data_IF_999639426152
#
_entry.id   IF_999639426152
#
_cell.length_a   1.000
_cell.length_b   1.000
_cell.length_c   1.000
_cell.angle_alpha   90.00
_cell.angle_beta   90.00
_cell.angle_gamma   90.00
#
_symmetry.space_group_name_H-M   'P 1'
#
loop_
_entity.id
_entity.type
_entity.pdbx_description
1 polymer ?
#
# COMPACT_ATOMS: atom_id res chain seq x y z
N UNK A 1 -11.91 -28.81 44.38
CA UNK A 1 -12.10 -28.10 43.57
C UNK A 1 -11.05 -27.30 42.75
N UNK A 2 -10.52 -28.42 41.71
CA UNK A 2 -8.77 -28.01 40.61
C UNK A 2 -9.32 -28.15 39.57
N UNK A 3 -8.99 -27.47 38.51
CA UNK A 3 -8.92 -27.39 37.40
C UNK A 3 -8.83 -27.56 36.31
N UNK A 4 -9.65 -27.62 35.37
CA UNK A 4 -9.87 -27.95 34.06
C UNK A 4 -8.76 -27.88 33.23
N UNK A 5 -8.33 -29.06 32.47
CA UNK A 5 -7.83 -29.21 31.03
C UNK A 5 -8.66 -28.71 30.16
N UNK A 6 -8.10 -27.61 29.55
CA UNK A 6 -8.25 -27.31 28.30
C UNK A 6 -7.40 -27.25 27.70
N UNK A 7 -7.23 -28.08 26.14
CA UNK A 7 -6.75 -28.74 25.50
C UNK A 7 -6.87 -27.58 24.46
N UNK A 8 -5.75 -26.56 24.22
CA UNK A 8 -5.75 -25.60 23.25
C UNK A 8 -5.64 -26.19 22.10
N UNK A 9 -6.47 -25.82 21.25
CA UNK A 9 -6.69 -26.65 19.77
C UNK A 9 -5.81 -26.01 18.90
N UNK A 10 -4.64 -26.38 18.33
CA UNK A 10 -3.64 -26.50 17.21
C UNK A 10 -4.96 -25.92 16.14
N UNK A 11 -5.53 -24.49 16.22
CA UNK A 11 -5.99 -23.79 14.80
C UNK A 11 -5.00 -23.57 14.16
N UNK A 12 -3.97 -24.00 13.25
CA UNK A 12 -3.20 -23.89 11.80
C UNK A 12 -3.17 -22.10 11.96
N UNK A 13 -2.36 -21.86 12.21
CA UNK A 13 -1.70 -20.80 12.12
C UNK A 13 -0.78 -21.25 10.59
N UNK A 14 -1.77 -20.30 9.99
CA UNK A 14 -1.37 -20.25 8.06
C UNK A 14 0.45 -19.09 8.47
N UNK A 15 1.35 -19.49 8.75
CA UNK A 15 2.54 -18.83 8.16
C UNK A 15 2.41 -17.98 7.31
N UNK A 16 1.95 -16.78 7.00
CA UNK A 16 1.84 -15.79 5.83
C UNK A 16 3.23 -15.66 6.11
N UNK A 17 4.24 -16.02 5.48
CA UNK A 17 5.67 -15.45 5.50
C UNK A 17 5.93 -14.09 4.24
N UNK A 18 5.81 -13.39 5.74
CA UNK A 18 5.51 -11.49 5.18
C UNK A 18 7.31 -11.23 5.20
N UNK A 19 7.97 -11.55 3.52
CA UNK A 19 8.82 -11.50 3.59
C UNK A 19 9.19 -10.16 4.12
N UNK A 20 9.99 -10.61 5.26
CA UNK A 20 10.37 -8.49 6.12
C UNK A 20 11.18 -8.39 5.19
N UNK A 21 11.74 -7.10 4.26
CA UNK A 21 13.02 -6.42 3.93
C UNK A 21 13.07 -5.67 4.82
N UNK A 22 14.50 -5.45 5.14
CA UNK A 22 15.38 -4.03 5.81
C UNK A 22 15.66 -3.02 4.78
N UNK A 23 16.07 -2.03 4.63
CA UNK A 23 16.96 -1.02 4.16
C UNK A 23 17.45 -0.28 5.13
N UNK A 24 18.85 0.06 5.18
CA UNK A 24 19.35 0.56 5.75
C UNK A 24 19.57 2.23 5.11
N UNK A 25 19.52 3.53 5.00
CA UNK A 25 20.19 4.44 3.99
C UNK A 25 21.13 4.88 5.07
N UNK A 26 22.13 5.38 4.53
CA UNK A 26 23.50 5.71 5.42
C UNK A 26 23.64 7.28 5.08
N UNK A 27 22.86 7.64 3.78
CA UNK A 27 23.06 9.31 3.39
C UNK A 27 21.72 9.97 4.38
N UNK A 28 22.01 11.47 4.07
CA UNK A 28 20.73 12.27 4.65
C UNK A 28 19.54 12.15 5.01
N UNK A 29 19.73 12.53 6.81
CA UNK A 29 18.79 12.32 7.53
C UNK A 29 18.93 10.41 8.35
N UNK A 30 19.41 10.01 7.97
CA UNK A 30 19.61 8.62 8.16
C UNK A 30 18.40 7.64 8.52
N UNK A 31 18.00 6.70 7.15
CA UNK A 31 16.93 6.30 7.01
C UNK A 31 16.48 4.75 7.78
N UNK A 32 16.10 4.18 8.56
CA UNK A 32 15.76 2.78 8.23
C UNK A 32 14.04 2.77 7.82
N UNK A 33 14.18 1.86 6.70
CA UNK A 33 12.80 0.99 6.14
C UNK A 33 12.63 -0.07 6.14
N UNK A 34 11.24 -0.47 6.32
CA UNK A 34 11.25 -2.02 6.62
C UNK A 34 9.95 -2.30 5.89
N UNK A 35 10.39 -3.03 4.95
CA UNK A 35 9.02 -3.82 4.21
C UNK A 35 8.35 -5.12 4.54
N UNK A 36 6.82 -5.15 4.75
CA UNK A 36 6.59 -6.14 5.67
C UNK A 36 5.22 -6.17 4.87
N UNK A 37 4.52 -7.25 3.88
CA UNK A 37 3.63 -7.24 3.10
C UNK A 37 3.16 -5.59 2.35
N UNK A 38 2.02 -5.79 3.73
CA UNK A 38 0.87 -4.16 2.90
C UNK A 38 1.66 -3.19 3.74
N UNK A 39 2.73 -2.91 4.66
CA UNK A 39 3.25 -1.87 5.45
C UNK A 39 4.41 -1.83 5.17
N UNK A 40 4.44 -0.17 4.84
CA UNK A 40 6.15 0.23 4.91
C UNK A 40 6.14 0.79 6.11
N UNK A 41 7.95 1.02 6.86
CA UNK A 41 8.03 1.66 8.54
C UNK A 41 9.23 2.30 7.73
N UNK A 42 8.77 3.61 7.86
CA UNK A 42 10.01 4.77 7.92
C UNK A 42 10.59 5.31 9.08
N UNK A 43 11.67 4.84 9.63
CA UNK A 43 12.73 5.20 10.72
C UNK A 43 13.52 6.46 10.53
N UNK A 44 13.19 7.76 11.14
CA UNK A 44 14.44 8.12 11.02
C UNK A 44 15.14 8.07 12.16
N UNK A 45 16.62 8.06 11.70
CA UNK A 45 17.79 7.66 13.21
C UNK A 45 18.56 8.74 12.96
N UNK A 46 18.71 10.25 12.27
CA UNK A 46 19.39 11.03 11.89
C UNK A 46 19.00 12.50 13.34
N UNK A 47 20.00 12.52 14.00
CA UNK A 47 19.94 13.96 15.37
C UNK A 47 19.82 15.21 14.51
N UNK A 48 19.99 15.11 12.85
CA UNK A 48 19.35 16.46 11.92
C UNK A 48 18.06 16.25 11.64
N UNK A 49 17.26 15.10 11.72
CA UNK A 49 15.97 14.94 11.54
C UNK A 49 15.21 15.32 13.22
N UNK A 50 15.74 15.06 14.31
CA UNK A 50 15.05 15.49 15.49
C UNK A 50 14.91 17.20 15.59
N UNK A 51 15.96 18.14 14.91
CA UNK A 51 15.85 19.06 15.10
C UNK A 51 15.39 20.26 13.82
N UNK A 52 15.34 19.52 13.04
CA UNK A 52 14.17 20.45 11.91
C UNK A 52 12.79 19.52 11.81
N UNK A 53 12.72 18.44 12.43
CA UNK A 53 11.49 17.65 11.60
C UNK A 53 10.37 17.91 12.89
N UNK A 54 11.47 17.97 14.49
CA UNK A 54 10.22 17.86 15.38
C UNK A 54 9.76 16.25 15.83
N UNK A 55 9.95 15.67 14.99
CA UNK A 55 9.42 14.22 14.59
C UNK A 55 10.71 13.52 15.47
N UNK A 56 10.31 12.62 15.95
CA UNK A 56 11.43 11.31 16.78
C UNK A 56 10.44 10.21 17.23
N UNK A 57 10.44 9.20 15.60
CA UNK A 57 9.57 8.09 15.84
C UNK A 57 9.78 7.02 14.02
N UNK A 58 8.93 6.00 14.25
CA UNK A 58 8.77 5.35 13.23
C UNK A 58 7.15 5.27 12.39
N UNK A 59 7.34 5.91 11.15
CA UNK A 59 6.31 6.20 10.55
C UNK A 59 6.00 4.63 10.07
N UNK A 60 4.59 4.54 10.29
CA UNK A 60 4.52 3.18 9.64
C UNK A 60 3.06 3.74 8.79
N UNK A 61 3.29 3.28 7.51
CA UNK A 61 2.37 3.46 6.12
C UNK A 61 1.67 2.32 5.77
N UNK A 62 0.34 2.07 5.78
CA UNK A 62 -0.35 0.92 4.89
C UNK A 62 -0.02 1.40 3.30
N UNK A 63 0.13 0.73 2.85
CA UNK A 63 -0.02 0.55 1.30
C UNK A 63 -1.32 0.61 0.43
N UNK A 64 -2.31 0.61 1.41
CA UNK A 64 -3.79 0.59 1.21
C UNK A 64 -4.08 1.74 0.54
N UNK A 65 -3.73 2.68 1.21
CA UNK A 65 -3.74 4.28 1.35
C UNK A 65 -2.69 4.98 0.24
N UNK A 66 -1.54 4.21 -0.19
CA UNK A 66 -0.81 4.96 -1.07
C UNK A 66 -1.05 5.42 -2.43
N UNK A 67 -1.60 6.31 -2.74
CA UNK A 67 -1.89 6.41 -4.27
C UNK A 67 -0.58 6.05 -5.32
N UNK A 68 0.33 6.87 -4.81
CA UNK A 68 1.33 7.34 -5.96
C UNK A 68 2.97 7.05 -5.03
N UNK A 69 4.03 7.21 -5.59
CA UNK A 69 5.25 7.32 -5.39
C UNK A 69 6.15 8.52 -6.37
N UNK A 70 7.10 9.51 -5.82
CA UNK A 70 6.82 10.59 -6.93
C UNK A 70 8.92 10.27 -6.62
N UNK A 71 9.60 9.88 -7.79
CA UNK A 71 11.02 9.38 -7.29
C UNK A 71 11.67 11.03 -8.37
N UNK A 72 13.02 11.64 -7.32
CA UNK A 72 13.76 12.56 -7.99
C UNK A 72 15.24 11.91 -7.81
N UNK A 73 15.73 11.74 -8.64
CA UNK A 73 17.11 11.09 -8.78
C UNK A 73 18.00 11.98 -8.39
N UNK A 74 19.11 11.75 -7.62
CA UNK A 74 20.17 12.68 -7.20
C UNK A 74 21.19 12.76 -7.78
N UNK A 75 21.71 14.39 -8.05
CA UNK A 75 22.20 14.74 -9.13
C UNK A 75 23.67 15.76 -8.17
N UNK A 76 23.57 17.22 -8.64
CA UNK A 76 24.26 18.16 -7.99
C UNK A 76 23.67 18.16 -6.40
N UNK A 77 22.30 17.78 -6.54
CA UNK A 77 21.51 18.16 -4.90
C UNK A 77 21.20 16.64 -4.47
N UNK A 78 20.48 16.63 -3.08
CA UNK A 78 19.60 15.42 -2.78
C UNK A 78 18.90 15.15 -3.58
N UNK A 79 18.56 13.73 -3.64
CA UNK A 79 17.36 12.90 -4.53
C UNK A 79 16.24 12.59 -3.65
N UNK A 80 15.41 12.46 -3.67
CA UNK A 80 13.72 11.86 -2.84
C UNK A 80 12.97 11.33 -3.23
N UNK A 81 12.77 9.91 -2.49
CA UNK A 81 11.37 9.57 -2.80
C UNK A 81 10.47 10.16 -1.88
N UNK A 82 9.20 10.36 -2.27
CA UNK A 82 8.07 10.63 -1.97
C UNK A 82 7.00 9.86 -2.25
N UNK A 83 6.26 9.46 -0.90
CA UNK A 83 5.42 8.51 -0.71
C UNK A 83 3.73 9.27 -0.91
N UNK A 84 2.91 9.22 -1.61
CA UNK A 84 1.74 10.10 -2.30
C UNK A 84 0.90 9.56 -1.34
N UNK A 85 0.02 9.94 -0.09
CA UNK A 85 -1.21 9.33 0.87
C UNK A 85 -2.41 9.90 0.12
N UNK A 86 -3.54 9.08 -0.16
CA UNK A 86 -5.05 9.61 -0.48
C UNK A 86 -5.21 10.43 0.95
N UNK A 87 -5.33 11.94 0.25
CA UNK A 87 -5.62 13.29 1.05
C UNK A 87 -4.20 13.83 1.74
N UNK A 88 -3.38 13.55 1.13
CA UNK A 88 -1.80 14.17 1.73
C UNK A 88 -1.89 16.04 0.72
N UNK A 89 -1.24 16.76 1.30
CA UNK A 89 -1.29 17.98 0.43
C UNK A 89 0.28 17.93 0.60
N UNK A 90 0.71 17.76 -0.82
CA UNK A 90 1.91 18.09 -1.67
C UNK A 90 2.89 18.88 -1.13
N UNK A 91 3.94 18.81 -0.88
CA UNK A 91 4.53 20.16 -1.14
C UNK A 91 5.18 20.91 -1.71
N UNK A 92 4.58 21.76 -2.42
CA UNK A 92 4.30 22.74 -3.75
C UNK A 92 5.76 23.24 -4.25
N UNK A 93 6.66 23.17 -3.88
CA UNK A 93 8.36 23.94 -3.63
C UNK A 93 8.97 23.29 -3.86
N UNK A 94 9.53 22.34 -4.57
CA UNK A 94 10.71 21.95 -4.95
C UNK A 94 11.47 21.00 -3.90
N UNK A 95 13.22 20.43 -4.03
CA UNK A 95 13.69 19.71 -2.94
C UNK A 95 13.55 20.35 -1.62
N UNK A 96 13.84 21.83 -1.27
CA UNK A 96 14.19 21.96 -0.16
C UNK A 96 12.66 22.14 0.49
N UNK A 97 11.28 22.20 -0.21
CA UNK A 97 10.47 21.55 0.57
C UNK A 97 9.84 20.22 0.51
N UNK A 98 10.48 18.99 -0.54
CA UNK A 98 10.01 17.93 -0.34
C UNK A 98 11.23 17.23 0.71
N UNK A 99 11.87 17.90 1.41
CA UNK A 99 12.96 17.33 2.36
C UNK A 99 12.25 17.38 3.10
N UNK A 100 12.05 18.60 3.72
CA UNK A 100 11.23 18.99 4.98
C UNK A 100 9.40 18.12 5.28
N UNK A 101 9.15 17.46 4.10
CA UNK A 101 8.36 16.83 3.88
C UNK A 101 8.03 15.18 4.98
N UNK A 102 7.09 14.79 5.44
CA UNK A 102 7.14 13.54 6.34
C UNK A 102 6.93 12.59 6.09
N UNK A 103 6.49 12.82 4.14
CA UNK A 103 6.10 11.41 3.67
C UNK A 103 7.37 11.47 2.61
N UNK A 104 8.42 11.85 2.62
CA UNK A 104 9.53 11.94 1.92
C UNK A 104 10.89 11.78 2.58
N UNK A 105 11.49 10.46 1.41
CA UNK A 105 13.13 10.10 1.79
C UNK A 105 13.36 11.05 1.10
N UNK A 106 14.92 11.99 2.27
CA UNK A 106 16.00 11.84 1.46
C UNK A 106 17.13 11.34 1.22
N UNK A 107 17.82 11.18 -0.23
CA UNK A 107 18.88 10.49 0.26
C UNK A 107 19.93 10.63 -1.02
N UNK A 108 21.12 10.38 -0.82
CA UNK A 108 22.18 10.70 -1.94
C UNK A 108 22.71 9.80 -2.79
N UNK A 109 23.68 9.59 -3.82
CA UNK A 109 23.73 8.67 -5.03
C UNK A 109 24.16 7.24 -4.60
N UNK A 110 25.09 7.28 -3.16
CA UNK A 110 24.65 5.88 -2.86
C UNK A 110 24.04 5.04 -1.95
N UNK A 111 22.88 5.49 -1.60
CA UNK A 111 21.19 4.70 -1.69
C UNK A 111 20.46 4.72 -2.55
N UNK A 112 20.99 4.76 -4.15
CA UNK A 112 19.60 4.82 -4.89
C UNK A 112 18.91 3.64 -5.31
N UNK A 113 20.04 2.67 -5.60
CA UNK A 113 19.48 1.39 -5.71
C UNK A 113 18.62 1.34 -5.19
N UNK A 114 19.08 1.01 -3.33
CA UNK A 114 17.96 0.75 -2.58
C UNK A 114 16.42 1.54 -2.56
N UNK A 115 16.39 2.57 -2.61
CA UNK A 115 15.42 3.40 -3.08
C UNK A 115 14.71 2.61 -4.02
N UNK A 116 15.50 2.69 -5.72
CA UNK A 116 14.43 2.15 -6.52
C UNK A 116 13.88 0.90 -6.41
N UNK A 117 14.72 0.06 -5.21
CA UNK A 117 14.17 -1.39 -5.14
C UNK A 117 12.73 -0.73 -3.90
N UNK A 118 12.64 -0.40 -3.01
CA UNK A 118 11.70 0.21 -2.49
C UNK A 118 10.41 1.15 -2.88
N UNK A 119 10.90 1.87 -4.11
CA UNK A 119 10.35 2.50 -5.28
C UNK A 119 9.34 1.33 -5.73
N UNK A 120 10.00 0.09 -6.47
CA UNK A 120 9.62 -0.85 -7.60
C UNK A 120 8.50 -1.67 -6.70
N UNK A 121 8.72 -1.91 -5.21
CA UNK A 121 7.45 -2.63 -3.82
C UNK A 121 6.48 -1.61 -3.85
N UNK A 122 6.69 -0.60 -3.88
CA UNK A 122 5.32 0.01 -4.01
C UNK A 122 4.81 0.10 -5.24
N UNK A 123 5.16 0.73 -6.20
CA UNK A 123 4.91 0.24 -7.41
C UNK A 123 3.85 -0.52 -7.58
N UNK A 124 4.56 -1.81 -7.67
CA UNK A 124 3.99 -3.29 -7.67
C UNK A 124 3.24 -3.34 -6.56
N UNK A 125 2.97 -3.08 -5.55
CA UNK A 125 1.75 -3.38 -4.73
C UNK A 125 0.09 -2.53 -4.92
N UNK A 126 1.04 -1.32 -5.48
CA UNK A 126 -0.41 -0.51 -5.75
C UNK A 126 -1.18 -0.76 -7.52
N UNK A 127 -0.28 -1.50 -8.04
CA UNK A 127 -0.53 -2.05 -9.43
C UNK A 127 -1.27 -3.50 -9.12
N UNK A 128 -0.52 -4.36 -8.65
CA UNK A 128 -1.80 -5.74 -8.08
C UNK A 128 -2.69 -5.06 -7.39
N UNK A 129 -2.66 -4.39 -6.39
CA UNK A 129 -4.21 -3.76 -5.53
C UNK A 129 -4.86 -3.44 -6.66
N UNK A 130 -4.33 -2.36 -7.87
CA UNK A 130 -6.00 -2.38 -9.21
C UNK A 130 -6.02 -3.29 -9.65
N UNK A 131 -5.12 -4.10 -10.18
CA UNK A 131 -5.02 -5.51 -10.53
C UNK A 131 -6.70 -6.38 -9.96
N UNK A 132 -6.07 -6.57 -8.75
CA UNK A 132 -7.40 -7.33 -7.87
C UNK A 132 -8.63 -6.91 -7.49
N UNK A 133 -8.59 -5.56 -7.91
CA UNK A 133 -9.85 -4.61 -8.02
C UNK A 133 -10.84 -4.72 -9.15
N UNK A 134 -9.93 -5.26 -10.27
CA UNK A 134 -10.22 -5.21 -11.87
C UNK A 134 -10.43 -6.49 -11.76
N UNK A 135 -10.40 -7.50 -11.04
CA UNK A 135 -10.63 -8.99 -11.46
C UNK A 135 -12.00 -9.24 -10.41
N UNK A 136 -11.78 -8.00 -9.37
CA UNK A 136 -13.47 -8.41 -8.54
C UNK A 136 -14.79 -7.39 -9.55
N UNK A 137 -14.73 -7.36 -10.71
CA UNK A 137 -15.83 -6.82 -11.75
C UNK A 137 -16.43 -8.21 -11.58
N UNK A 138 -17.74 -8.91 -11.22
CA UNK A 138 -18.68 -9.42 -10.95
C UNK A 138 -18.15 -10.84 -12.44
N UNK A 139 -17.74 -12.19 -12.01
CA UNK A 139 -17.89 -12.51 -13.23
C UNK A 139 -19.15 -12.68 -13.61
N UNK A 140 -19.23 -12.91 -15.10
CA UNK A 140 -20.91 -12.29 -15.52
C UNK A 140 -21.60 -14.02 -15.13
N UNK A 141 -21.22 -14.87 -14.38
CA UNK A 141 -22.27 -15.83 -13.68
C UNK A 141 -22.71 -15.09 -12.43
N UNK A 142 -21.76 -14.58 -11.58
CA UNK A 142 -22.10 -13.78 -10.58
C UNK A 142 -22.95 -12.66 -10.42
N UNK A 143 -23.06 -12.17 -11.90
CA UNK A 143 -23.84 -11.15 -11.78
C UNK A 143 -25.01 -12.03 -12.51
N UNK A 144 -25.10 -12.20 -13.11
CA UNK A 144 -26.72 -13.65 -13.60
C UNK A 144 -27.25 -13.87 -12.13
N UNK A 145 -26.23 -14.83 -11.56
CA UNK A 145 -27.07 -15.19 -9.66
C UNK A 145 -27.04 -13.85 -9.03
N UNK A 146 -27.11 -12.85 -8.78
CA UNK A 146 -27.54 -11.31 -8.14
C UNK A 146 -28.86 -11.62 -8.88
N UNK A 147 -28.85 -11.13 -10.43
CA UNK A 147 -30.25 -10.74 -11.16
C UNK A 147 -30.96 -11.81 -10.59
N UNK A 148 -30.83 -12.70 -10.27
CA UNK A 148 -31.76 -14.33 -10.15
C UNK A 148 -32.06 -13.77 -8.75
N UNK A 149 -31.44 -14.00 -7.85
CA UNK A 149 -31.78 -13.60 -6.58
C UNK A 149 -32.79 -12.17 -6.53
N UNK A 150 -32.33 -10.94 -7.60
CA UNK A 150 -33.26 -9.80 -7.20
C UNK A 150 -34.68 -10.11 -7.63
N UNK A 151 -34.86 -11.04 -9.16
CA UNK A 151 -35.98 -11.84 -9.88
C UNK A 151 -36.60 -12.72 -8.35
N UNK A 152 -36.14 -13.27 -7.78
CA UNK A 152 -36.57 -14.22 -7.01
C UNK A 152 -37.27 -13.43 -5.31
N UNK A 153 -36.78 -12.68 -5.23
CA UNK A 153 -37.26 -11.72 -4.30
C UNK A 153 -38.30 -10.17 -4.94
N UNK A 154 -38.72 -10.55 -6.40
CA UNK A 154 -39.95 -9.93 -6.62
C UNK A 154 -39.56 -8.08 -7.24
N UNK A 155 -38.15 -8.06 -6.86
CA UNK A 155 -37.38 -6.63 -6.79
C UNK A 155 -37.74 -6.40 -8.07
N UNK A 156 -37.17 -6.98 -9.25
CA UNK A 156 -36.76 -7.08 -10.78
C UNK A 156 -37.87 -8.53 -11.27
N UNK A 157 -38.41 -7.95 -12.89
CA UNK A 157 -39.42 -8.39 -13.43
C UNK A 157 -38.06 -9.17 -14.46
N UNK A 158 -39.32 -10.72 -14.40
CA UNK A 158 -38.21 -11.39 -15.43
C UNK A 158 -38.39 -10.67 -17.17
N UNK A 159 -38.49 -10.07 -17.76
CA UNK A 159 -38.45 -9.47 -19.28
C UNK A 159 -36.91 -8.46 -18.48
N UNK A 160 -37.16 -7.37 -17.48
CA UNK A 160 -35.74 -7.13 -17.02
C UNK A 160 -34.55 -8.34 -16.30
N UNK A 161 -34.79 -9.16 -16.56
CA UNK A 161 -33.62 -10.23 -16.17
C UNK A 161 -33.21 -10.68 -16.98
N UNK A 162 -34.04 -10.60 -18.10
CA UNK A 162 -33.44 -11.34 -19.35
C UNK A 162 -33.07 -10.41 -19.95
N UNK A 163 -33.46 -9.28 -20.31
CA UNK A 163 -32.61 -7.92 -20.87
C UNK A 163 -30.94 -8.37 -20.56
N UNK A 164 -30.83 -7.65 -19.19
CA UNK A 164 -29.74 -8.43 -18.83
C UNK A 164 -29.07 -9.22 -18.60
N UNK A 165 -29.13 -10.12 -18.41
CA UNK A 165 -29.19 -11.67 -18.91
C UNK A 165 -28.55 -11.74 -20.66
N UNK A 166 -28.83 -10.85 -20.89
CA UNK A 166 -28.55 -10.75 -22.53
C UNK A 166 -27.60 -10.16 -22.60
N UNK A 167 -27.75 -9.04 -22.19
CA UNK A 167 -26.48 -7.97 -22.04
C UNK A 167 -24.96 -8.28 -21.63
N UNK A 168 -25.36 -9.45 -19.93
CA UNK A 168 -24.40 -10.10 -19.88
C UNK A 168 -23.52 -11.15 -20.73
N UNK A 169 -24.54 -12.15 -21.32
CA UNK A 169 -23.83 -13.09 -22.12
C UNK A 169 -23.52 -12.77 -23.36
N UNK A 170 -23.22 -11.41 -23.44
CA UNK A 170 -23.33 -10.39 -25.31
C UNK A 170 -23.89 -11.46 -26.01
N UNK A 171 -25.18 -11.95 -26.24
CA UNK A 171 -25.76 -12.62 -27.15
C UNK A 171 -26.62 -11.48 -28.25
#
# INVERSE_FOLDING_TARGET
MGLFKSKKDKSNERQVITSKKVYNLKSNGKYEIVLEGKFISITAKGIMNSINKGFTGTKKICLDNVTGVQYKKPGLTTGYLQIILMGSQEAKGGVFNAVQDENTISFAKKDNEQILEIKGYIENYIENKNNYRSQNTSSDADELMKFKKLLDMGAITEEEYENKKEQILKL
#
